data_IF_492900174900
#
_entry.id   IF_492900174900
#
_cell.length_a   1.000
_cell.length_b   1.000
_cell.length_c   1.000
_cell.angle_alpha   90.00
_cell.angle_beta   90.00
_cell.angle_gamma   90.00
#
_symmetry.space_group_name_H-M   'P 1'
#
loop_
_entity.id
_entity.type
_entity.pdbx_description
1 polymer ?
#
# COMPACT_ATOMS: atom_id res chain seq x y z
N UNK A 1 -5.74 -7.53 -5.63
CA UNK A 1 -5.42 -8.04 -4.34
C UNK A 1 -5.66 -7.36 -3.50
N UNK A 2 -6.04 -7.97 -2.11
CA UNK A 2 -6.56 -7.34 -0.99
C UNK A 2 -5.72 -6.88 -0.16
N UNK A 3 -6.12 -6.05 1.05
CA UNK A 3 -4.88 -5.36 1.68
C UNK A 3 -4.37 -6.67 2.49
N UNK A 4 -4.39 -7.78 3.36
CA UNK A 4 -3.99 -8.90 3.33
C UNK A 4 -2.66 -9.64 2.37
N UNK A 5 -3.83 -9.91 1.29
CA UNK A 5 -2.47 -9.94 0.27
C UNK A 5 -1.23 -9.20 -0.01
N UNK A 6 -1.69 -7.68 -0.46
CA UNK A 6 -0.38 -6.76 -0.38
C UNK A 6 0.52 -6.81 0.65
N UNK A 7 0.22 -7.12 1.68
CA UNK A 7 1.12 -7.08 3.32
C UNK A 7 1.42 -8.22 3.22
N UNK A 8 1.59 -9.52 2.91
CA UNK A 8 1.80 -10.45 2.98
C UNK A 8 3.31 -10.85 1.43
N UNK A 9 2.88 -9.76 0.28
CA UNK A 9 3.69 -10.10 -0.90
C UNK A 9 4.97 -9.01 -0.38
N UNK A 10 4.86 -7.99 0.19
CA UNK A 10 5.45 -7.23 1.17
C UNK A 10 6.51 -7.64 1.79
N UNK A 11 5.78 -8.88 2.65
CA UNK A 11 6.69 -9.20 3.79
C UNK A 11 7.68 -10.25 3.11
N UNK A 12 7.22 -10.79 2.12
CA UNK A 12 8.05 -11.91 1.61
C UNK A 12 9.50 -11.06 0.98
N UNK A 13 9.33 -10.24 0.41
CA UNK A 13 10.19 -8.94 0.45
C UNK A 13 11.07 -8.17 1.49
N UNK A 14 10.96 -8.76 2.50
CA UNK A 14 11.50 -8.11 3.62
C UNK A 14 10.52 -7.10 4.45
N UNK A 15 9.71 -6.45 3.70
CA UNK A 15 9.21 -4.96 4.02
C UNK A 15 8.45 -5.26 4.88
N UNK A 16 8.43 -5.01 6.61
CA UNK A 16 7.06 -4.96 7.42
C UNK A 16 6.67 -3.51 6.99
N UNK A 17 5.25 -3.35 6.54
CA UNK A 17 4.62 -2.36 5.96
C UNK A 17 3.04 -2.46 7.31
N UNK A 18 2.79 -1.96 8.15
CA UNK A 18 1.45 -1.96 8.53
C UNK A 18 0.17 -1.54 7.91
N UNK A 19 -0.72 -1.84 8.36
CA UNK A 19 -1.97 -1.34 8.19
C UNK A 19 -2.33 0.32 7.65
N UNK A 20 -2.28 0.46 9.29
CA UNK A 20 -2.29 1.68 9.61
C UNK A 20 -1.07 2.96 8.48
N UNK A 21 -0.34 2.60 8.21
CA UNK A 21 0.96 3.34 7.99
C UNK A 21 0.34 3.11 5.75
N UNK A 22 -0.03 2.31 5.84
CA UNK A 22 -0.64 1.98 4.00
C UNK A 22 -2.02 2.79 3.95
N UNK A 23 -3.04 3.09 4.98
CA UNK A 23 -4.37 3.59 4.98
C UNK A 23 -3.94 5.00 5.07
N UNK A 24 -2.95 5.52 6.16
CA UNK A 24 -2.20 6.88 6.12
C UNK A 24 -1.53 7.38 4.67
N UNK A 25 -0.85 6.78 4.15
CA UNK A 25 -0.36 7.00 2.78
C UNK A 25 -1.49 7.14 1.89
N UNK A 26 -2.49 6.33 1.90
CA UNK A 26 -3.54 6.38 0.34
C UNK A 26 -4.37 7.80 0.91
N UNK A 27 -4.31 8.40 2.34
CA UNK A 27 -5.36 9.46 2.68
C UNK A 27 -4.94 10.61 2.30
N UNK A 28 -3.66 10.21 2.26
CA UNK A 28 -2.92 11.37 1.98
C UNK A 28 -2.44 11.78 0.42
N UNK A 29 -2.69 11.01 -0.54
CA UNK A 29 -2.03 10.83 -1.39
C UNK A 29 -0.45 10.79 -2.01
N UNK A 30 -0.12 9.56 -0.96
CA UNK A 30 1.37 9.36 -1.36
C UNK A 30 1.28 8.01 -2.06
N UNK A 31 0.20 7.55 -2.44
CA UNK A 31 0.25 6.33 -3.36
C UNK A 31 -0.55 6.70 -4.66
N UNK A 32 -0.49 6.18 -5.87
CA UNK A 32 -0.73 6.84 -7.17
C UNK A 32 -2.27 6.30 -7.13
N UNK A 33 -3.18 7.24 -7.38
CA UNK A 33 -4.93 6.74 -7.42
C UNK A 33 -5.10 5.38 -8.93
N UNK A 34 -4.13 5.44 -9.45
CA UNK A 34 -4.16 4.09 -10.64
C UNK A 34 -3.68 2.98 -10.13
N UNK A 35 -3.42 2.45 -8.95
CA UNK A 35 -2.52 1.82 -8.55
C UNK A 35 -3.95 0.65 -6.99
N UNK A 36 -5.02 1.96 -7.01
CA UNK A 36 -5.97 1.18 -6.17
C UNK A 36 -6.85 1.42 -6.52
N UNK A 37 -8.33 0.59 -5.82
CA UNK A 37 -9.40 0.87 -6.09
C UNK A 37 -10.31 0.93 -4.95
N UNK A 38 -10.88 1.77 -4.64
CA UNK A 38 -11.40 1.43 -3.15
C UNK A 38 -13.25 1.60 -3.34
N UNK A 39 -13.80 0.24 -2.99
CA UNK A 39 -15.43 0.28 -3.13
C UNK A 39 -16.03 0.13 -1.82
N UNK A 40 -17.11 1.08 -1.89
CA UNK A 40 -17.90 1.22 -0.69
C UNK A 40 -18.94 0.47 -0.81
N UNK A 41 -18.88 -0.40 0.08
CA UNK A 41 -20.37 -1.58 0.38
C UNK A 41 -21.11 -1.36 1.95
N UNK A 42 -22.02 -1.39 1.62
CA UNK A 42 -22.47 -0.11 3.23
C UNK A 42 -21.58 0.58 3.75
N UNK A 43 -21.23 0.21 5.40
CA UNK A 43 -20.66 0.89 6.13
C UNK A 43 -19.02 0.65 5.94
N UNK A 44 -19.02 -0.38 5.16
CA UNK A 44 -17.44 -0.89 5.05
C UNK A 44 -16.51 -0.30 3.85
N UNK A 45 -15.55 -0.29 4.04
CA UNK A 45 -14.51 0.23 2.67
C UNK A 45 -13.62 -0.89 2.47
N UNK A 46 -13.38 -1.36 1.18
CA UNK A 46 -12.77 -2.08 0.77
C UNK A 46 -11.86 -1.50 -0.24
N UNK A 47 -10.61 -1.84 0.17
CA UNK A 47 -9.34 -1.43 -0.52
C UNK A 47 -9.27 -2.80 -1.83
N UNK A 48 -8.78 -2.87 -3.09
CA UNK A 48 -7.68 -3.69 -3.57
C UNK A 48 -7.17 -2.88 -4.80
N UNK A 49 -6.02 -3.48 -4.95
CA UNK A 49 -4.80 -3.21 -5.13
C UNK A 49 -4.56 -4.01 -6.10
N UNK A 50 -3.92 -3.41 -7.48
CA UNK A 50 -2.99 -3.84 -8.45
C UNK A 50 -1.51 -4.13 -8.25
N UNK A 51 -1.01 -5.44 -8.70
CA UNK A 51 0.32 -6.17 -8.76
C UNK A 51 1.52 -4.85 -8.53
N UNK A 52 1.12 -4.22 -9.20
CA UNK A 52 2.21 -2.80 -9.32
C UNK A 52 2.27 -1.88 -8.42
N UNK A 53 1.59 -2.25 -6.98
CA UNK A 53 1.66 -1.63 -6.08
C UNK A 53 2.34 -2.25 -4.79
N UNK A 54 2.94 -3.20 -5.32
CA UNK A 54 3.61 -3.61 -5.09
C UNK A 54 5.40 -3.51 -4.71
N UNK A 55 5.47 -3.65 -6.55
CA UNK A 55 6.88 -2.86 -7.17
C UNK A 55 7.17 -1.52 -6.42
N UNK A 56 5.79 -0.74 -6.89
CA UNK A 56 6.17 0.73 -5.78
C UNK A 56 6.49 0.95 -4.53
N UNK A 57 5.62 0.09 -3.78
CA UNK A 57 5.83 0.51 -2.35
C UNK A 57 7.55 -0.47 -2.08
N UNK A 58 7.70 -1.13 -2.57
CA UNK A 58 9.39 -1.91 -2.92
C UNK A 58 10.21 -0.76 -3.21
N UNK A 59 9.91 -0.14 -4.02
CA UNK A 59 11.18 0.95 -4.47
C UNK A 59 10.94 1.89 -3.88
N UNK A 60 9.82 2.62 -3.25
CA UNK A 60 10.13 3.61 -2.49
C UNK A 60 10.50 3.44 -0.87
N UNK A 61 10.23 2.31 -0.47
CA UNK A 61 10.66 1.83 1.13
C UNK A 61 12.08 1.54 0.73
N UNK A 62 12.11 1.23 -0.02
CA UNK A 62 14.14 0.66 -0.02
C UNK A 62 14.55 1.69 -0.57
N UNK A 63 14.16 2.99 -0.83
CA UNK A 63 14.36 4.19 -1.57
C UNK A 63 14.66 5.47 -0.07
N UNK A 64 13.51 4.90 0.99
CA UNK A 64 13.56 5.94 2.20
C UNK A 64 14.07 5.14 2.76
N UNK A 65 15.84 4.68 3.34
CA UNK A 65 16.23 4.82 3.82
C UNK A 65 17.26 5.77 3.88
N UNK A 66 17.33 7.07 3.17
CA UNK A 66 17.98 8.20 2.58
C UNK A 66 16.96 9.03 2.73
N UNK A 67 16.63 9.64 4.24
CA UNK A 67 15.99 11.00 4.46
C UNK A 67 14.43 11.41 3.79
N UNK A 68 14.09 11.76 4.88
CA UNK A 68 12.46 12.91 5.07
C UNK A 68 11.08 11.81 4.85
N UNK A 69 10.51 12.20 5.78
CA UNK A 69 9.15 11.54 6.09
C UNK A 69 8.18 13.20 7.02
#
# INVERSE_FOLDING_TARGET
MSTPQLLRELKKRGIDLNRVTLYYWIKHGKIPRNLYTVKKRLERQFYYFKPEMVDFLTQKLSSDNDNDF
#
